data_IF_390221144368
#
_entry.id   IF_390221144368
#
_cell.length_a   1.000
_cell.length_b   1.000
_cell.length_c   1.000
_cell.angle_alpha   90.00
_cell.angle_beta   90.00
_cell.angle_gamma   90.00
#
_symmetry.space_group_name_H-M   'P 1'
#
loop_
_entity.id
_entity.type
_entity.pdbx_description
1 polymer ?
#
# COMPACT_ATOMS: atom_id res chain seq x y z
N UNK A 1 -9.88 -10.49 -6.06
CA UNK A 1 -10.02 -8.86 -6.19
C UNK A 1 -9.63 -8.69 -8.00
N UNK A 2 -10.98 -8.56 -8.47
CA UNK A 2 -10.68 -7.74 -10.06
C UNK A 2 -10.49 -6.93 -10.25
N UNK A 3 -9.60 -6.08 -11.00
CA UNK A 3 -9.40 -4.61 -11.46
C UNK A 3 -9.99 -3.65 -11.31
N UNK A 4 -11.16 -3.91 -11.40
CA UNK A 4 -12.21 -2.72 -11.53
C UNK A 4 -12.91 -2.44 -10.32
N UNK A 5 -12.12 -2.75 -9.49
CA UNK A 5 -12.61 -2.58 -7.59
C UNK A 5 -11.40 -2.15 -7.36
N UNK A 6 -10.33 -2.04 -7.63
CA UNK A 6 -8.93 -1.45 -7.73
C UNK A 6 -9.02 0.69 -7.80
N UNK A 7 -9.16 1.00 -7.51
CA UNK A 7 -9.41 2.60 -7.65
C UNK A 7 -8.43 3.10 -6.97
N UNK A 8 -7.61 4.52 -7.84
CA UNK A 8 -6.60 4.96 -7.23
C UNK A 8 -6.95 6.53 -8.09
N UNK A 9 -6.27 7.52 -7.06
CA UNK A 9 -5.97 9.11 -8.04
C UNK A 9 -4.56 9.14 -8.56
N UNK A 10 -4.93 10.07 -10.07
CA UNK A 10 -3.58 10.32 -10.68
C UNK A 10 -3.25 11.11 -9.80
N UNK A 11 -2.36 11.53 -9.81
CA UNK A 11 -0.77 12.17 -8.94
C UNK A 11 -0.62 13.49 -9.88
N UNK A 12 -1.17 13.65 -11.06
CA UNK A 12 -1.12 14.85 -11.71
C UNK A 12 -2.38 15.51 -11.69
N UNK A 13 -3.60 14.95 -12.33
CA UNK A 13 -5.24 15.74 -12.09
C UNK A 13 -5.97 15.33 -11.65
N UNK A 14 -5.74 14.36 -10.76
CA UNK A 14 -6.29 13.55 -9.31
C UNK A 14 -7.61 13.18 -9.74
N UNK A 15 -7.95 12.89 -10.94
CA UNK A 15 -9.10 11.63 -11.46
C UNK A 15 -8.67 10.90 -11.18
N UNK A 16 -10.30 9.69 -10.63
CA UNK A 16 -10.07 8.55 -10.62
C UNK A 16 -9.86 7.74 -11.64
N UNK A 17 -8.36 6.88 -11.40
CA UNK A 17 -8.37 5.98 -12.52
C UNK A 17 -8.23 4.43 -11.76
N UNK A 18 -8.76 3.99 -12.65
CA UNK A 18 -9.20 2.03 -12.67
C UNK A 18 -8.22 1.21 -13.06
N UNK A 19 -7.86 0.40 -11.93
CA UNK A 19 -6.29 -0.20 -12.24
C UNK A 19 -6.68 -1.48 -13.83
N UNK A 20 -5.38 -0.50 -14.19
CA UNK A 20 -5.19 -1.09 -16.12
C UNK A 20 -4.57 -2.52 -16.07
N UNK A 21 -3.77 -2.45 -15.07
CA UNK A 21 -2.97 -4.09 -14.64
C UNK A 21 -2.57 -4.50 -13.59
N UNK A 22 -2.32 -5.77 -13.52
CA UNK A 22 -1.79 -5.87 -11.96
C UNK A 22 -0.86 -7.08 -11.89
N UNK A 23 0.22 -7.46 -11.00
CA UNK A 23 0.84 -8.42 -10.77
C UNK A 23 0.75 -9.00 -9.33
N UNK A 24 1.50 -9.72 -8.78
CA UNK A 24 1.64 -10.60 -7.59
C UNK A 24 1.87 -9.21 -6.74
N UNK A 25 2.60 -7.83 -6.96
CA UNK A 25 3.18 -7.14 -5.47
C UNK A 25 2.99 -5.96 -6.04
N UNK A 26 1.98 -5.67 -7.31
CA UNK A 26 1.57 -4.19 -7.69
C UNK A 26 0.24 -4.28 -8.42
N UNK A 27 -0.16 -3.10 -8.43
CA UNK A 27 -1.21 -2.78 -9.23
C UNK A 27 -0.79 -1.31 -10.26
N UNK A 28 -0.85 -1.33 -11.51
CA UNK A 28 -0.81 -0.38 -12.38
C UNK A 28 -2.15 0.39 -12.86
N UNK A 29 -1.98 1.42 -12.60
CA UNK A 29 -2.99 2.47 -12.80
C UNK A 29 -2.60 3.61 -14.19
N UNK A 30 -3.42 3.46 -15.45
CA UNK A 30 -2.95 4.51 -16.46
C UNK A 30 -4.01 5.85 -16.36
N UNK A 31 -3.45 7.14 -16.89
CA UNK A 31 -4.28 7.84 -16.87
C UNK A 31 -4.43 8.60 -18.30
N UNK A 32 -5.29 8.15 -19.23
CA UNK A 32 -5.60 8.24 -20.21
C UNK A 32 -5.68 10.07 -20.63
N UNK A 33 -5.67 10.86 -19.81
CA UNK A 33 -5.99 12.18 -19.73
C UNK A 33 -4.36 12.83 -19.80
N UNK A 34 -3.76 12.37 -18.68
CA UNK A 34 -2.14 12.81 -18.79
C UNK A 34 -1.37 11.87 -18.93
N UNK A 35 -1.32 10.75 -19.96
CA UNK A 35 -0.45 10.08 -20.62
C UNK A 35 0.57 9.41 -19.28
N UNK A 36 0.37 8.82 -18.27
CA UNK A 36 0.75 8.46 -17.22
C UNK A 36 0.70 7.59 -16.56
N UNK A 37 1.67 6.51 -16.17
CA UNK A 37 1.21 5.46 -15.36
C UNK A 37 1.95 5.79 -14.07
N UNK A 38 1.23 5.16 -12.98
CA UNK A 38 1.38 5.09 -11.82
C UNK A 38 0.69 3.75 -10.97
N UNK A 39 1.68 3.19 -10.45
CA UNK A 39 1.95 1.68 -9.52
C UNK A 39 1.98 1.88 -8.38
N UNK A 40 0.61 0.78 -7.69
CA UNK A 40 0.65 1.21 -6.16
C UNK A 40 1.12 -0.16 -5.83
N UNK A 41 1.45 -0.63 -4.42
CA UNK A 41 1.63 -1.92 -4.10
C UNK A 41 0.17 -2.50 -3.60
N UNK A 42 -0.35 -3.77 -4.34
CA UNK A 42 -1.48 -4.57 -4.58
C UNK A 42 -1.71 -4.87 -3.22
N UNK A 43 -1.18 -4.65 -1.64
CA UNK A 43 -1.43 -4.34 -0.16
C UNK A 43 -2.24 -3.60 0.26
N UNK A 44 -1.95 -2.73 -0.97
CA UNK A 44 -3.13 -1.34 -0.24
C UNK A 44 -4.21 -1.28 -1.03
N UNK A 45 -4.84 -2.47 -1.99
CA UNK A 45 -6.06 -2.86 -2.31
C UNK A 45 -6.39 -4.10 -1.83
N UNK A 46 -5.63 -5.03 -1.76
CA UNK A 46 -6.08 -6.46 -0.94
C UNK A 46 -6.90 -6.04 0.32
N UNK A 47 -7.89 -5.96 0.81
CA UNK A 47 -8.71 -6.23 1.64
C UNK A 47 -8.11 -6.70 2.71
N UNK A 48 -7.34 -6.28 3.34
CA UNK A 48 -6.68 -6.93 4.92
C UNK A 48 -7.61 -6.26 5.74
N UNK A 49 -8.06 -7.29 7.16
CA UNK A 49 -8.83 -6.31 7.78
C UNK A 49 -7.85 -5.37 8.37
N UNK A 50 -8.46 -4.39 8.36
CA UNK A 50 -7.65 -3.10 8.86
C UNK A 50 -6.12 -3.14 9.53
N UNK A 51 -5.47 -3.41 9.22
CA UNK A 51 -3.93 -3.74 10.33
C UNK A 51 -4.18 -2.27 11.59
N UNK A 52 -4.53 -2.75 12.51
CA UNK A 52 -4.01 -1.79 13.83
C UNK A 52 -3.40 -0.47 13.18
N UNK A 53 -3.76 0.78 13.89
CA UNK A 53 -2.68 1.79 13.24
C UNK A 53 -1.37 1.57 13.89
N UNK A 54 -0.48 1.65 13.12
CA UNK A 54 0.94 1.85 12.99
C UNK A 54 1.46 2.34 14.28
N UNK A 55 2.40 1.83 14.87
CA UNK A 55 2.81 2.37 16.61
C UNK A 55 3.63 3.74 15.87
N UNK A 56 3.68 5.04 16.31
CA UNK A 56 4.28 6.06 16.60
C UNK A 56 5.74 5.95 16.32
N UNK A 57 6.68 6.40 16.18
CA UNK A 57 8.01 6.41 15.71
C UNK A 57 8.59 7.51 16.88
N UNK A 58 9.10 6.49 18.06
CA UNK A 58 9.12 7.16 19.69
C UNK A 58 9.49 6.10 20.60
N UNK A 59 10.12 5.05 20.20
CA UNK A 59 10.99 4.94 21.69
C UNK A 59 11.96 4.53 21.17
N UNK A 60 13.00 4.83 21.62
CA UNK A 60 14.41 4.76 21.30
C UNK A 60 14.36 3.96 22.67
N UNK A 61 15.54 2.94 22.77
CA UNK A 61 16.74 2.72 23.38
C UNK A 61 16.10 2.21 24.33
N UNK A 62 16.74 0.72 24.96
CA UNK A 62 18.06 0.20 24.73
C UNK A 62 17.98 -1.25 25.05
N UNK A 63 18.31 -2.27 24.50
CA UNK A 63 18.74 -3.43 24.72
C UNK A 63 18.57 -4.46 25.65
N UNK A 64 18.17 -5.76 25.59
CA UNK A 64 18.49 -6.84 25.85
C UNK A 64 19.65 -7.15 27.04
N UNK A 65 19.66 -8.83 27.76
CA UNK A 65 19.11 -9.60 27.53
C UNK A 65 19.07 -10.47 29.33
N UNK A 66 18.60 -11.85 29.22
CA UNK A 66 18.77 -12.85 30.17
C UNK A 66 18.69 -12.92 32.07
N UNK A 67 18.28 -13.51 32.21
CA UNK A 67 18.50 -15.58 32.65
C UNK A 67 17.16 -15.71 33.42
N UNK A 68 16.67 -16.76 33.17
CA UNK A 68 17.02 -18.34 33.44
C UNK A 68 16.65 -18.57 34.94
N UNK A 69 15.63 -19.37 35.84
CA UNK A 69 15.26 -19.97 36.30
C UNK A 69 16.45 -20.95 37.50
N UNK A 70 16.38 -20.70 38.68
CA UNK A 70 17.06 -21.34 39.63
C UNK A 70 16.30 -21.80 40.62
#
# INVERSE_FOLDING_TARGET
MKLHEMKTKCRMCGRELIADDKDDDFVSFYCMRCGVYTSRPVEEFKDAPVPAPAPAPGAEAIAKPEEKMG
#
